data_IF_245929842484
#
_entry.id   IF_245929842484
#
_cell.length_a   1.000
_cell.length_b   1.000
_cell.length_c   1.000
_cell.angle_alpha   90.00
_cell.angle_beta   90.00
_cell.angle_gamma   90.00
#
_symmetry.space_group_name_H-M   'P 1'
#
loop_
_entity.id
_entity.type
_entity.pdbx_description
1 polymer ?
#
# COMPACT_ATOMS: atom_id res chain seq x y z
N UNK A 1 15.90 40.50 -16.54
CA UNK A 1 16.16 39.29 -16.22
C UNK A 1 15.34 38.33 -17.39
N UNK A 2 16.68 37.65 -17.97
CA UNK A 2 16.18 37.09 -19.74
C UNK A 2 16.08 35.99 -19.07
N UNK A 3 14.54 36.13 -19.55
CA UNK A 3 13.59 34.65 -19.08
C UNK A 3 13.98 33.55 -19.98
N UNK A 4 14.35 34.08 -21.54
CA UNK A 4 14.74 33.41 -22.66
C UNK A 4 15.61 32.47 -22.96
N UNK A 5 17.49 33.08 -22.14
CA UNK A 5 18.06 32.72 -22.00
C UNK A 5 18.03 31.59 -20.68
N UNK A 6 17.47 31.94 -19.91
CA UNK A 6 17.00 30.97 -18.34
C UNK A 6 16.10 29.67 -18.97
N UNK A 7 15.13 29.96 -19.21
CA UNK A 7 14.73 28.76 -20.35
C UNK A 7 15.20 27.92 -20.76
N UNK A 8 16.09 27.98 -21.83
CA UNK A 8 17.27 27.60 -22.85
C UNK A 8 18.39 26.69 -22.05
N UNK A 9 18.53 27.44 -20.56
CA UNK A 9 19.89 27.03 -20.01
C UNK A 9 18.79 25.72 -19.27
N UNK A 10 17.54 26.19 -18.71
CA UNK A 10 16.86 24.96 -17.72
C UNK A 10 16.81 23.75 -19.10
N UNK A 11 16.32 24.10 -19.75
CA UNK A 11 15.52 22.92 -20.90
C UNK A 11 17.88 22.07 -21.21
N UNK A 12 18.89 22.48 -21.50
CA UNK A 12 19.75 22.38 -21.63
C UNK A 12 20.37 21.30 -20.22
N UNK A 13 20.03 22.24 -19.01
CA UNK A 13 20.31 21.10 -17.75
C UNK A 13 19.60 19.80 -17.48
N UNK A 14 18.47 20.38 -18.01
CA UNK A 14 16.90 18.74 -18.01
C UNK A 14 17.23 17.85 -19.05
N UNK A 15 17.83 18.01 -19.99
CA UNK A 15 18.00 17.35 -21.01
C UNK A 15 19.53 16.74 -20.57
N UNK A 16 20.39 17.26 -20.34
CA UNK A 16 21.82 16.42 -20.39
C UNK A 16 21.78 15.57 -18.86
N UNK A 17 20.74 15.96 -17.82
CA UNK A 17 20.57 15.07 -16.80
C UNK A 17 19.20 13.96 -16.39
N UNK A 18 18.68 14.51 -17.95
CA UNK A 18 17.35 13.28 -17.84
C UNK A 18 17.36 11.79 -17.40
N UNK A 19 18.71 11.45 -17.74
CA UNK A 19 18.91 10.15 -17.34
C UNK A 19 18.75 9.63 -15.26
N UNK A 20 19.50 11.09 -15.41
CA UNK A 20 19.49 10.71 -13.64
C UNK A 20 18.58 11.26 -13.24
N UNK A 21 17.86 12.48 -13.25
CA UNK A 21 16.58 12.67 -12.91
C UNK A 21 15.57 11.33 -12.97
N UNK A 22 15.66 10.63 -14.03
CA UNK A 22 14.43 8.90 -14.15
C UNK A 22 14.99 8.24 -12.87
N UNK A 23 16.44 7.88 -13.28
CA UNK A 23 16.96 7.08 -12.38
C UNK A 23 16.51 7.72 -10.13
N UNK A 24 16.67 8.75 -9.97
CA UNK A 24 15.93 9.49 -8.90
C UNK A 24 14.65 9.00 -8.79
N UNK A 25 13.96 9.30 -10.29
CA UNK A 25 12.13 9.35 -9.83
C UNK A 25 12.00 7.72 -9.66
N UNK A 26 12.59 6.57 -9.92
CA UNK A 26 12.04 5.42 -9.91
C UNK A 26 12.59 4.70 -8.49
N UNK A 27 13.84 5.81 -8.10
CA UNK A 27 14.39 5.10 -6.80
C UNK A 27 13.82 5.82 -5.52
N UNK A 28 13.18 6.47 -5.40
CA UNK A 28 12.38 7.38 -4.53
C UNK A 28 10.63 6.41 -4.74
N UNK A 29 10.32 6.10 -5.28
CA UNK A 29 8.92 5.48 -5.57
C UNK A 29 8.95 3.90 -4.82
N UNK A 30 10.38 3.52 -5.81
CA UNK A 30 10.79 2.27 -4.69
C UNK A 30 11.10 2.30 -3.29
N UNK A 31 11.52 3.10 -2.81
CA UNK A 31 11.69 3.47 -1.37
C UNK A 31 10.47 3.49 -0.77
N UNK A 32 9.16 4.13 -1.08
CA UNK A 32 8.32 4.89 -0.39
C UNK A 32 7.29 3.00 -0.93
N UNK A 33 7.18 2.60 -1.40
CA UNK A 33 6.36 1.46 -1.52
C UNK A 33 7.26 0.31 -0.58
N UNK A 34 8.87 -0.17 -0.55
CA UNK A 34 9.42 -0.92 0.84
C UNK A 34 8.80 0.22 2.15
N UNK A 35 8.79 1.34 2.25
CA UNK A 35 8.56 2.25 3.82
C UNK A 35 6.93 1.49 3.93
N UNK A 36 5.85 1.26 2.70
CA UNK A 36 5.06 1.06 2.91
C UNK A 36 4.41 -0.63 3.34
N UNK A 37 5.56 -1.46 2.50
CA UNK A 37 5.38 -2.62 2.96
C UNK A 37 6.19 -2.93 4.66
N UNK A 38 6.70 -2.23 4.63
CA UNK A 38 7.36 -2.00 6.27
C UNK A 38 6.58 -1.91 7.50
N UNK A 39 5.76 -0.40 7.21
CA UNK A 39 4.89 0.03 8.13
C UNK A 39 3.76 -1.21 8.05
N UNK A 40 3.14 -1.87 6.84
CA UNK A 40 2.09 -2.96 7.15
C UNK A 40 2.92 -3.66 8.18
N UNK A 41 3.57 -4.39 8.08
CA UNK A 41 4.11 -5.47 8.99
C UNK A 41 4.35 -4.72 10.63
N UNK A 42 4.93 -3.96 10.83
CA UNK A 42 4.83 -3.10 11.81
C UNK A 42 3.43 -2.70 12.59
N UNK A 43 2.69 -2.53 11.74
CA UNK A 43 0.90 -2.60 12.52
C UNK A 43 0.45 -4.00 12.80
N UNK A 44 0.99 -5.31 12.07
CA UNK A 44 0.93 -6.38 12.32
C UNK A 44 1.49 -6.82 13.73
N UNK A 45 3.00 -6.52 14.14
CA UNK A 45 4.21 -6.50 15.85
C UNK A 45 2.62 -5.79 16.00
N UNK A 46 2.66 -4.54 16.07
CA UNK A 46 1.79 -3.80 17.16
C UNK A 46 0.02 -4.39 17.33
N UNK A 47 -0.51 -5.00 16.67
CA UNK A 47 -1.39 -6.00 16.96
C UNK A 47 -1.22 -7.14 17.44
N UNK A 48 0.01 -7.55 17.69
CA UNK A 48 0.45 -8.61 18.73
C UNK A 48 0.64 -9.66 17.78
N UNK A 49 1.06 -9.39 16.58
CA UNK A 49 1.46 -10.78 15.48
C UNK A 49 2.85 -11.03 15.72
N UNK A 50 3.46 -11.86 15.84
CA UNK A 50 4.81 -12.71 15.53
C UNK A 50 4.89 -12.16 13.73
N UNK A 51 5.75 -11.54 13.37
CA UNK A 51 6.32 -11.51 11.94
C UNK A 51 7.60 -12.23 11.68
N UNK A 52 7.45 -12.84 10.47
CA UNK A 52 9.17 -13.36 9.79
C UNK A 52 9.09 -13.20 8.43
N UNK A 53 10.43 -13.17 8.50
CA UNK A 53 10.51 -13.48 6.76
C UNK A 53 10.56 -14.73 6.17
N UNK A 54 10.09 -14.62 4.57
CA UNK A 54 9.65 -15.85 4.29
C UNK A 54 10.40 -15.72 3.54
N UNK A 55 11.01 -16.66 2.56
CA UNK A 55 11.80 -16.98 1.16
C UNK A 55 12.78 -15.55 0.94
N UNK A 56 14.17 -15.74 1.95
CA UNK A 56 15.08 -14.99 2.01
C UNK A 56 16.01 -15.49 0.81
N UNK A 57 16.64 -14.43 -0.04
CA UNK A 57 17.43 -15.06 -0.99
C UNK A 57 18.47 -14.68 -0.67
N UNK A 58 19.76 -15.63 -0.60
CA UNK A 58 21.28 -15.19 0.25
C UNK A 58 20.89 -14.86 1.64
N UNK A 59 20.30 -15.29 1.89
CA UNK A 59 19.61 -14.05 3.41
C UNK A 59 19.52 -12.72 3.03
N UNK A 60 19.08 -12.23 2.16
CA UNK A 60 18.24 -11.49 2.09
C UNK A 60 16.90 -11.43 1.69
N UNK A 61 16.80 -9.61 1.96
CA UNK A 61 15.06 -9.78 1.86
C UNK A 61 15.32 -9.12 0.60
N UNK A 62 14.48 -9.46 -0.57
CA UNK A 62 14.33 -9.52 -1.84
C UNK A 62 12.84 -9.00 -2.04
N UNK A 63 12.42 -7.60 -2.05
CA UNK A 63 11.45 -7.08 -2.27
C UNK A 63 10.97 -7.17 -3.96
N UNK A 64 9.42 -7.17 -4.06
CA UNK A 64 8.90 -6.67 -5.27
C UNK A 64 8.52 -5.36 -5.53
N UNK A 65 9.35 -4.64 -6.23
CA UNK A 65 9.44 -3.09 -6.04
C UNK A 65 8.60 -2.75 -7.69
N UNK A 66 8.22 -3.96 -8.63
CA UNK A 66 7.11 -3.33 -9.66
C UNK A 66 6.35 -4.20 -9.83
N UNK A 67 5.37 -4.53 -10.71
CA UNK A 67 3.90 -4.94 -11.11
C UNK A 67 4.26 -6.43 -11.76
N UNK A 68 5.68 -6.18 -12.47
CA UNK A 68 6.53 -7.20 -13.47
C UNK A 68 6.76 -8.14 -12.16
N UNK A 69 6.85 -9.82 -12.33
CA UNK A 69 7.72 -10.80 -11.92
C UNK A 69 6.25 -11.88 -11.18
N UNK A 70 7.14 -12.69 -10.60
CA UNK A 70 6.23 -13.68 -10.11
C UNK A 70 6.37 -13.66 -8.64
N UNK A 71 5.60 -13.88 -7.99
CA UNK A 71 5.44 -13.71 -6.24
C UNK A 71 6.49 -14.48 -5.79
N UNK A 72 6.53 -15.90 -5.89
CA UNK A 72 8.14 -17.18 -5.67
C UNK A 72 9.20 -16.67 -5.80
N UNK A 73 9.30 -15.49 -6.61
CA UNK A 73 11.06 -15.43 -6.75
C UNK A 73 11.38 -13.90 -6.10
N UNK A 74 10.73 -13.38 -4.86
CA UNK A 74 10.50 -12.40 -3.98
C UNK A 74 10.57 -13.08 -2.25
N UNK A 75 10.83 -12.19 -1.36
CA UNK A 75 10.27 -12.49 -0.10
C UNK A 75 9.47 -11.99 0.04
N UNK A 76 8.70 -12.12 1.15
CA UNK A 76 7.45 -11.76 1.90
C UNK A 76 7.44 -12.05 3.42
N UNK A 77 6.50 -11.37 3.88
CA UNK A 77 6.77 -11.42 5.27
C UNK A 77 5.33 -12.54 5.96
N UNK A 78 5.54 -13.40 6.58
CA UNK A 78 4.26 -13.88 7.52
C UNK A 78 3.89 -13.66 9.12
N UNK A 79 2.80 -13.43 9.19
CA UNK A 79 2.21 -12.80 10.42
C UNK A 79 1.33 -13.95 11.26
N UNK A 80 1.60 -14.50 12.17
CA UNK A 80 0.60 -15.43 13.00
C UNK A 80 0.84 -14.89 14.17
N UNK A 81 -0.62 -15.11 15.26
CA UNK A 81 -1.29 -14.39 16.31
C UNK A 81 -2.49 -16.07 16.62
N UNK A 82 -1.87 -16.65 17.50
CA UNK A 82 -2.83 -17.65 17.71
C UNK A 82 -3.12 -18.76 16.98
N UNK A 83 -4.29 -18.98 16.30
CA UNK A 83 -4.27 -19.76 15.02
C UNK A 83 -4.56 -19.11 13.52
N UNK A 84 -4.34 -17.48 14.01
CA UNK A 84 -4.67 -16.46 12.75
C UNK A 84 -3.31 -16.64 11.81
N UNK A 85 -3.05 -16.76 10.62
CA UNK A 85 -2.14 -16.56 9.52
C UNK A 85 -2.33 -15.98 8.20
N UNK A 86 -1.62 -14.52 8.48
CA UNK A 86 -1.20 -13.85 6.98
C UNK A 86 0.01 -13.99 6.33
N UNK A 87 -0.10 -13.31 5.31
CA UNK A 87 0.77 -12.81 4.54
C UNK A 87 0.83 -11.70 3.93
N UNK A 88 2.21 -10.84 4.05
CA UNK A 88 2.19 -9.33 3.33
C UNK A 88 3.27 -9.40 2.38
N UNK A 89 3.03 -9.30 0.94
CA UNK A 89 3.11 -9.17 -0.12
C UNK A 89 3.55 -7.65 -1.09
N UNK A 90 4.64 -7.34 -2.01
CA UNK A 90 4.66 -6.39 -1.76
C UNK A 90 4.44 -6.64 -3.92
N UNK A 91 3.47 -5.37 -4.47
CA UNK A 91 3.31 -5.44 -5.93
C UNK A 91 2.39 -7.13 -6.97
N UNK A 92 1.35 -7.07 -5.34
CA UNK A 92 0.68 -8.35 -5.92
C UNK A 92 -0.66 -8.50 -6.67
N UNK A 93 -0.45 -9.15 -7.75
CA UNK A 93 -1.39 -9.17 -8.51
C UNK A 93 -2.89 -9.77 -7.60
N UNK A 94 -4.16 -8.96 -7.82
CA UNK A 94 -5.38 -9.33 -7.20
C UNK A 94 -6.62 -9.48 -7.88
N UNK A 95 -7.46 -10.23 -8.18
CA UNK A 95 -8.54 -10.37 -8.86
C UNK A 95 -9.71 -9.25 -8.11
N UNK A 96 -10.17 -9.12 -8.83
CA UNK A 96 -11.60 -7.67 -8.69
C UNK A 96 -12.75 -8.49 -7.49
N UNK A 97 -12.75 -7.68 -7.22
CA UNK A 97 -14.44 -8.03 -6.22
C UNK A 97 -15.63 -8.12 -6.94
N UNK A 98 -15.58 -7.52 -8.17
CA UNK A 98 -17.05 -7.57 -9.10
C UNK A 98 -16.87 -8.76 -9.70
N UNK A 99 -16.34 -9.89 -9.85
CA UNK A 99 -16.30 -11.22 -10.92
C UNK A 99 -16.20 -10.68 -12.07
N UNK A 100 -15.78 -9.58 -12.91
CA UNK A 100 -15.08 -9.60 -13.86
C UNK A 100 -13.86 -9.95 -14.50
N UNK A 101 -13.47 -10.79 -13.62
CA UNK A 101 -12.33 -11.25 -14.01
C UNK A 101 -11.26 -10.06 -13.97
N UNK A 102 -11.19 -8.85 -13.86
CA UNK A 102 -10.12 -7.93 -13.97
C UNK A 102 -9.06 -8.16 -12.84
N UNK A 103 -7.61 -7.93 -13.42
CA UNK A 103 -6.64 -7.71 -12.14
C UNK A 103 -5.87 -6.85 -12.05
N UNK A 104 -5.56 -6.62 -10.81
CA UNK A 104 -5.28 -5.19 -9.98
C UNK A 104 -4.25 -5.74 -9.67
N UNK A 105 -2.89 -4.50 -9.95
CA UNK A 105 -1.78 -4.96 -8.98
C UNK A 105 -1.65 -3.93 -8.16
N UNK A 106 -1.70 -4.30 -6.72
CA UNK A 106 -1.76 -3.50 -5.16
C UNK A 106 -0.30 -3.43 -5.12
N UNK A 107 0.26 -1.94 -4.55
CA UNK A 107 1.49 -1.60 -3.66
C UNK A 107 2.35 -2.57 -2.86
N UNK A 108 0.61 -2.71 -1.85
CA UNK A 108 0.99 -4.24 -0.71
C UNK A 108 -0.13 -4.82 -0.78
N UNK A 109 -0.23 -5.82 -0.41
CA UNK A 109 -0.83 -6.70 -0.26
C UNK A 109 -1.04 -8.04 0.86
N UNK A 110 -2.11 -7.55 2.09
CA UNK A 110 -2.55 -8.62 2.99
C UNK A 110 -3.30 -9.90 2.71
N UNK A 111 -2.49 -11.39 2.78
CA UNK A 111 -3.55 -12.88 2.12
C UNK A 111 -3.59 -13.26 3.09
N UNK A 112 -4.87 -13.88 3.24
CA UNK A 112 -5.18 -14.79 4.42
C UNK A 112 -4.53 -16.01 4.22
N UNK A 113 -3.84 -16.71 4.97
CA UNK A 113 -3.68 -18.09 5.19
C UNK A 113 -1.86 -17.91 4.30
N UNK A 114 -1.16 -19.38 4.42
CA UNK A 114 0.35 -19.24 3.40
C UNK A 114 -0.16 -20.08 2.47
N UNK A 115 -1.60 -20.72 1.31
CA UNK A 115 -1.55 -21.55 0.95
C UNK A 115 -1.66 -20.70 -0.94
N UNK A 116 -2.32 -19.66 -0.60
CA UNK A 116 -3.28 -18.87 -1.49
C UNK A 116 -2.04 -17.65 -2.82
N UNK A 117 -0.69 -17.67 -2.20
CA UNK A 117 0.46 -17.46 -3.14
C UNK A 117 1.44 -18.00 -3.25
N UNK A 118 1.98 -18.88 -4.99
CA UNK A 118 2.54 -19.90 -4.66
C UNK A 118 4.16 -19.43 -4.13
N UNK A 119 4.44 -20.20 -3.82
CA UNK A 119 6.23 -20.07 -2.78
C UNK A 119 7.15 -21.13 -3.75
N UNK A 120 6.43 -21.42 -5.21
CA UNK A 120 7.63 -22.28 -6.21
C UNK A 120 6.41 -21.65 -7.27
N UNK A 121 7.26 -22.02 -8.58
CA UNK A 121 7.03 -21.84 -9.81
C UNK A 121 5.79 -22.96 -9.99
N UNK A 122 4.25 -22.65 -10.06
CA UNK A 122 3.39 -23.52 -10.78
C UNK A 122 3.36 -24.24 -11.65
N UNK A 123 2.72 -25.43 -12.41
CA UNK A 123 2.41 -26.11 -13.27
C UNK A 123 1.86 -25.34 -13.76
N UNK A 124 0.34 -25.01 -13.81
CA UNK A 124 -0.32 -23.79 -14.40
C UNK A 124 0.85 -22.32 -14.26
N UNK A 125 0.12 -21.87 -15.29
CA UNK A 125 0.43 -20.08 -15.03
C UNK A 125 0.03 -19.56 -14.02
N UNK A 126 0.51 -19.04 -12.89
CA UNK A 126 -0.12 -18.49 -11.69
C UNK A 126 -0.39 -16.41 -12.53
N UNK A 127 -1.92 -16.18 -12.51
CA UNK A 127 -2.28 -15.03 -12.83
C UNK A 127 -2.08 -14.04 -11.89
N UNK A 128 -3.57 -14.33 -10.70
CA UNK A 128 -3.52 -13.15 -9.73
C UNK A 128 -4.16 -14.80 -8.56
N UNK A 129 -3.91 -13.16 -7.18
CA UNK A 129 -4.91 -14.01 -6.05
C UNK A 129 -6.30 -13.73 -6.06
N UNK A 130 -7.13 -15.06 -5.89
CA UNK A 130 -8.27 -14.57 -5.48
C UNK A 130 -9.05 -13.41 -4.65
N UNK A 131 -9.64 -13.38 -5.11
CA UNK A 131 -10.18 -11.71 -3.97
C UNK A 131 -10.95 -12.39 -2.78
N UNK A 132 -11.09 -13.17 -2.53
CA UNK A 132 -11.69 -13.85 -1.05
C UNK A 132 -10.56 -14.01 -0.20
N UNK A 133 -9.30 -14.07 -0.93
CA UNK A 133 -8.04 -14.34 0.26
C UNK A 133 -7.47 -13.10 0.21
N UNK A 134 -7.61 -12.01 -0.28
CA UNK A 134 -7.53 -10.37 0.23
C UNK A 134 -7.88 -10.32 1.72
N UNK A 135 -7.25 -9.77 2.50
CA UNK A 135 -7.26 -9.26 3.70
C UNK A 135 -8.08 -7.95 3.75
N UNK A 136 -6.73 -7.53 2.87
CA UNK A 136 -6.82 -5.83 3.08
C UNK A 136 -5.49 -5.23 1.82
N UNK A 137 -5.24 -4.24 1.40
CA UNK A 137 -4.13 -3.51 0.69
C UNK A 137 -3.94 -2.24 1.19
N UNK A 138 -2.56 -1.75 0.27
CA UNK A 138 -2.30 -0.55 0.29
C UNK A 138 -2.21 0.38 -1.18
N UNK A 139 -2.25 0.87 -1.48
CA UNK A 139 -1.77 2.07 -2.56
C UNK A 139 -1.00 3.31 -1.95
N UNK A 140 0.30 3.50 -2.83
CA UNK A 140 1.07 4.20 -2.09
C UNK A 140 1.25 5.34 -3.60
N UNK A 141 1.15 6.87 -3.20
CA UNK A 141 1.41 7.33 -4.05
C UNK A 141 2.20 9.08 -3.69
N UNK A 142 2.92 9.23 -4.25
CA UNK A 142 4.43 10.08 -3.92
C UNK A 142 3.40 11.63 -4.55
N UNK A 143 2.29 11.74 -4.15
CA UNK A 143 1.26 13.31 -3.78
C UNK A 143 0.83 13.72 -2.58
N UNK A 144 0.36 15.47 -2.79
CA UNK A 144 -0.35 15.64 -1.87
C UNK A 144 -1.30 15.13 -2.24
N UNK A 145 -2.07 15.24 -0.70
CA UNK A 145 -4.20 14.47 -0.76
C UNK A 145 -4.35 16.02 -1.29
N UNK A 146 -5.10 15.52 -2.28
CA UNK A 146 -6.26 15.97 -2.75
C UNK A 146 -7.49 15.38 -3.36
N UNK A 147 -8.53 16.25 -3.33
CA UNK A 147 -10.17 15.56 -3.47
C UNK A 147 -9.94 14.12 -4.86
N UNK A 148 -9.56 14.65 -5.79
CA UNK A 148 -9.21 13.71 -6.99
C UNK A 148 -9.06 12.16 -6.81
N UNK A 149 -7.48 12.93 -5.90
CA UNK A 149 -6.77 11.38 -5.65
C UNK A 149 -7.40 10.71 -4.85
N UNK A 150 -8.06 11.25 -4.23
CA UNK A 150 -9.00 10.23 -2.63
C UNK A 150 -10.25 9.61 -3.12
N UNK A 151 -10.84 10.56 -4.53
CA UNK A 151 -11.40 9.89 -5.77
C UNK A 151 -11.22 8.59 -5.93
N UNK A 152 -9.81 9.04 -7.23
CA UNK A 152 -9.79 7.89 -7.33
C UNK A 152 -9.39 6.37 -6.44
N UNK A 153 -8.67 6.66 -5.18
CA UNK A 153 -8.70 5.42 -4.31
C UNK A 153 -9.77 5.40 -3.99
N UNK A 154 -10.79 6.10 -3.70
CA UNK A 154 -11.90 5.46 -3.47
C UNK A 154 -12.59 4.71 -4.91
N UNK A 155 -12.32 4.78 -6.04
CA UNK A 155 -12.30 3.66 -6.99
C UNK A 155 -11.76 2.56 -7.07
N UNK A 156 -10.32 2.20 -6.90
CA UNK A 156 -9.48 1.60 -6.46
C UNK A 156 -10.45 0.53 -5.64
N UNK A 157 -10.75 0.78 -4.22
CA UNK A 157 -11.27 0.38 -3.21
C UNK A 157 -13.14 -0.27 -3.70
N UNK A 158 -13.50 0.43 -4.58
CA UNK A 158 -14.48 0.06 -4.95
C UNK A 158 -14.26 -0.94 -5.89
N UNK A 159 -13.31 -1.28 -6.63
CA UNK A 159 -13.06 -2.19 -7.35
C UNK A 159 -12.26 -3.42 -7.28
N UNK A 160 -11.76 -3.40 -5.72
CA UNK A 160 -10.62 -4.37 -5.84
C UNK A 160 -11.41 -4.76 -4.03
N UNK A 161 -12.12 -4.15 -3.43
CA UNK A 161 -12.90 -4.54 -2.18
C UNK A 161 -14.09 -3.73 -1.83
N UNK A 162 -15.04 -3.47 -2.91
CA UNK A 162 -16.36 -3.12 -2.46
C UNK A 162 -17.00 -3.41 -1.14
N UNK A 163 -17.35 -3.95 -0.36
CA UNK A 163 -17.47 -4.17 1.14
C UNK A 163 -16.88 -3.52 1.61
N UNK A 164 -15.76 -2.80 1.66
CA UNK A 164 -15.26 -1.71 2.68
C UNK A 164 -15.75 -0.58 2.31
N UNK A 165 -16.34 -0.69 1.35
CA UNK A 165 -17.50 0.63 1.07
C UNK A 165 -18.77 0.79 1.36
N UNK A 166 -19.35 -0.22 2.59
CA UNK A 166 -20.54 -0.47 2.80
C UNK A 166 -20.43 -0.98 4.01
N UNK A 167 -21.44 0.02 4.88
CA UNK A 167 -21.52 0.07 6.18
C UNK A 167 -21.69 -1.25 6.88
N UNK A 168 -21.07 -1.09 7.89
CA UNK A 168 -20.86 -2.65 8.52
C UNK A 168 -21.92 -3.06 9.31
N UNK A 169 -22.47 -4.34 8.83
CA UNK A 169 -23.65 -5.54 9.81
C UNK A 169 -22.89 -5.38 11.37
N UNK A 170 -24.24 -4.83 12.08
CA UNK A 170 -23.94 -4.85 13.70
C UNK A 170 -23.26 -5.75 14.27
N UNK A 171 -22.64 -6.39 14.88
CA UNK A 171 -22.30 -7.65 15.41
C UNK A 171 -21.17 -8.66 14.96
N UNK A 172 -20.37 -7.87 13.61
CA UNK A 172 -19.09 -8.05 13.60
C UNK A 172 -17.83 -8.32 14.51
N UNK A 173 -17.08 -9.46 14.59
CA UNK A 173 -15.81 -8.81 15.61
C UNK A 173 -14.77 -7.80 14.81
N UNK A 174 -14.08 -7.17 15.45
CA UNK A 174 -13.02 -6.28 15.47
C UNK A 174 -12.24 -6.95 14.52
N UNK A 175 -11.81 -6.28 13.65
CA UNK A 175 -10.87 -6.57 12.68
C UNK A 175 -9.39 -5.93 12.94
N UNK A 176 -8.35 -7.21 13.11
CA UNK A 176 -6.97 -6.75 13.33
C UNK A 176 -6.46 -6.21 12.05
N UNK A 177 -6.94 -6.03 10.88
CA UNK A 177 -6.47 -6.04 9.51
C UNK A 177 -6.61 -4.52 9.81
N UNK A 178 -5.67 -3.70 9.20
CA UNK A 178 -5.79 -2.10 8.55
C UNK A 178 -7.04 -1.95 7.70
N UNK A 179 -7.85 -1.18 7.08
CA UNK A 179 -8.46 -1.11 5.94
C UNK A 179 -7.35 -0.68 4.99
N UNK A 180 -8.05 -0.75 4.00
CA UNK A 180 -7.80 -0.12 2.57
C UNK A 180 -7.16 1.14 2.16
N UNK A 181 -5.64 1.41 2.27
CA UNK A 181 -4.97 2.58 2.55
C UNK A 181 -4.61 3.12 1.55
N UNK A 182 -4.58 4.64 1.32
CA UNK A 182 -3.71 5.19 0.83
C UNK A 182 -3.08 5.85 1.61
N UNK A 183 -1.28 5.64 1.35
CA UNK A 183 -0.11 5.83 1.70
C UNK A 183 0.72 7.29 0.97
N UNK A 184 0.78 8.39 1.12
CA UNK A 184 1.06 9.81 0.31
C UNK A 184 2.44 9.75 1.19
N UNK A 185 3.57 10.73 0.93
CA UNK A 185 4.45 11.68 1.21
C UNK A 185 3.59 12.89 1.04
N UNK A 186 3.06 13.57 0.62
CA UNK A 186 2.70 14.78 0.98
C UNK A 186 1.39 14.79 2.11
N UNK A 187 1.18 16.34 2.19
CA UNK A 187 -0.07 16.84 3.53
C UNK A 187 -1.54 16.83 2.85
N UNK A 188 -1.73 16.57 3.79
CA UNK A 188 -3.64 16.65 3.87
C UNK A 188 -3.98 18.30 3.31
N UNK A 189 -4.69 18.24 2.36
CA UNK A 189 -5.47 19.66 2.04
C UNK A 189 -6.77 19.78 3.05
N UNK A 190 -7.03 21.12 3.36
CA UNK A 190 -8.30 21.27 3.82
C UNK A 190 -9.36 21.02 2.93
N UNK A 191 -9.60 20.87 1.51
CA UNK A 191 -10.66 20.44 0.84
C UNK A 191 -10.47 18.96 1.10
N UNK A 192 -9.24 18.22 0.82
CA UNK A 192 -9.55 16.93 1.02
C UNK A 192 -9.60 16.38 2.75
N UNK A 193 -9.85 17.41 3.87
CA UNK A 193 -10.52 17.02 4.87
C UNK A 193 -11.76 17.31 5.21
N UNK A 194 -12.00 17.86 4.14
CA UNK A 194 -13.75 17.79 3.79
C UNK A 194 -14.18 16.57 3.11
N UNK A 195 -13.41 16.18 2.25
CA UNK A 195 -14.07 14.93 1.44
C UNK A 195 -13.57 13.53 2.26
N UNK A 196 -12.66 13.62 3.58
CA UNK A 196 -12.58 12.63 4.18
C UNK A 196 -13.86 12.60 5.59
N UNK A 197 -14.25 13.84 5.75
CA UNK A 197 -15.21 13.92 6.74
C UNK A 197 -15.92 13.41 5.58
N UNK A 198 -16.45 13.42 4.62
CA UNK A 198 -17.99 13.17 3.90
C UNK A 198 -17.43 11.17 4.06
N UNK A 199 -16.38 10.67 3.60
CA UNK A 199 -16.38 9.43 3.58
C UNK A 199 -16.45 8.97 4.90
N UNK A 200 -15.91 9.37 5.95
CA UNK A 200 -16.88 8.57 7.55
C UNK A 200 -18.34 9.17 7.36
N UNK A 201 -18.38 10.52 7.38
CA UNK A 201 -20.00 10.26 7.35
C UNK A 201 -20.93 8.94 6.77
N UNK A 202 -20.44 8.51 5.18
CA UNK A 202 -20.68 7.72 4.63
C UNK A 202 -20.64 5.92 5.12
N UNK A 203 -19.47 6.10 6.08
CA UNK A 203 -19.34 5.09 7.07
C UNK A 203 -18.34 3.81 5.70
N UNK A 204 -17.63 4.40 5.32
CA UNK A 204 -16.33 4.26 4.63
C UNK A 204 -15.32 3.47 5.02
N UNK A 205 -15.08 2.28 5.18
CA UNK A 205 -13.74 1.94 5.76
C UNK A 205 -12.65 2.05 5.50
N UNK A 206 -11.96 3.15 5.08
CA UNK A 206 -10.42 3.06 4.19
C UNK A 206 -9.92 4.05 5.40
N UNK A 207 -8.58 4.18 5.13
CA UNK A 207 -7.48 5.09 5.37
C UNK A 207 -6.87 5.66 4.51
N UNK A 208 -6.33 7.10 4.81
CA UNK A 208 -5.61 7.61 4.49
C UNK A 208 -4.69 8.03 5.50
N UNK A 209 -3.21 7.75 4.50
CA UNK A 209 -2.19 8.02 5.93
C UNK A 209 -0.79 8.86 4.98
N UNK A 210 -0.60 10.44 5.60
CA UNK A 210 0.12 11.22 4.70
C UNK A 210 1.16 11.79 5.91
N UNK A 211 1.66 12.92 5.09
CA UNK A 211 3.14 12.90 5.69
C UNK A 211 3.82 11.49 6.14
N UNK A 212 4.25 10.53 4.94
CA UNK A 212 4.06 9.04 5.45
C UNK A 212 5.92 8.89 6.27
N UNK A 213 6.82 9.49 5.73
CA UNK A 213 7.96 10.38 6.13
C UNK A 213 8.07 10.29 7.93
N UNK A 214 6.88 11.46 8.06
CA UNK A 214 6.88 11.57 9.44
C UNK A 214 7.40 10.31 10.45
N UNK A 215 5.92 9.36 9.64
CA UNK A 215 5.73 8.27 10.36
C UNK A 215 6.94 7.32 10.42
N UNK A 216 7.81 7.24 9.34
CA UNK A 216 8.74 6.26 8.97
C UNK A 216 10.19 6.61 9.77
N UNK A 217 10.17 7.67 10.27
CA UNK A 217 10.72 8.75 10.90
C UNK A 217 10.74 8.22 12.75
N UNK A 218 9.73 8.71 12.70
CA UNK A 218 9.15 8.12 14.58
C UNK A 218 9.32 6.47 14.99
N UNK A 219 8.99 5.24 13.68
CA UNK A 219 9.15 4.27 13.99
C UNK A 219 10.85 3.80 13.96
N UNK A 220 11.44 4.49 13.47
CA UNK A 220 12.89 3.98 12.83
C UNK A 220 13.68 4.69 14.56
N UNK A 221 13.11 5.64 14.97
CA UNK A 221 13.42 6.20 16.47
C UNK A 221 12.93 5.20 17.36
N UNK A 222 12.20 4.03 17.31
CA UNK A 222 11.50 3.46 18.62
C UNK A 222 10.42 4.45 19.17
N UNK A 223 9.92 5.46 18.72
CA UNK A 223 8.40 5.94 18.77
C UNK A 223 7.43 5.89 18.73
N UNK A 224 7.27 5.30 17.69
CA UNK A 224 6.09 4.68 16.99
C UNK A 224 5.56 3.52 18.07
N UNK A 225 4.32 4.15 18.82
CA UNK A 225 3.33 3.39 20.30
C UNK A 225 2.21 2.87 19.45
N UNK A 226 1.84 3.48 18.54
CA UNK A 226 0.39 3.05 17.67
C UNK A 226 1.11 2.85 15.89
N UNK A 227 -0.07 2.07 15.56
CA UNK A 227 -0.17 2.28 13.71
C UNK A 227 -0.94 3.31 13.49
N UNK A 228 -0.25 3.61 11.72
CA UNK A 228 -1.01 5.02 11.37
C UNK A 228 -1.84 4.76 10.97
N UNK A 229 -2.44 3.56 10.48
CA UNK A 229 -3.51 2.40 9.35
C UNK A 229 -4.79 3.04 10.18
N UNK A 230 -5.19 4.10 10.44
CA UNK A 230 -6.65 4.06 10.97
C UNK A 230 -7.55 4.72 10.71
N UNK A 231 -8.88 4.36 10.45
CA UNK A 231 -9.73 4.35 10.04
C UNK A 231 -10.33 5.70 9.97
N UNK A 232 -10.96 6.44 8.48
CA UNK A 232 -11.20 8.12 8.25
C UNK A 232 -12.46 7.86 9.59
N UNK A 233 -12.86 7.38 10.09
CA UNK A 233 -13.97 8.15 11.42
C UNK A 233 -12.71 7.89 12.67
N UNK A 234 -11.87 7.32 13.03
CA UNK A 234 -11.36 7.71 13.87
C UNK A 234 -10.37 9.13 13.96
N UNK A 235 -10.51 9.72 13.05
CA UNK A 235 -9.74 11.03 12.59
C UNK A 235 -10.73 12.48 12.52
N UNK A 236 -11.94 11.97 12.85
CA UNK A 236 -12.96 13.27 13.32
C UNK A 236 -13.19 13.34 15.00
#
# INVERSE_FOLDING_TARGET
>A
MNVVEIEKELKAFINKHSVQFEHLAVRETALLELGALTMATEHYRLTGYTVTVENAINGLFVAKLSSRGYPYNFSWFKCVKGGELFEIHSNLSVMGGHKDEAVYVVDVAVVVGDDKVPKAKPKQKWVALDNKALATFAEVKKLVVYPMLLAQFIGIVHEIAPSRLKKLKTGLPADDHFPPSLITLGYLTATSGKALKGFAKRKFRVCVVHNFDMYLSQMRRGEASKSPFVTVQTIL
#
